data_IF_958267991606
#
_entry.id   IF_958267991606
#
_cell.length_a   1.000
_cell.length_b   1.000
_cell.length_c   1.000
_cell.angle_alpha   90.00
_cell.angle_beta   90.00
_cell.angle_gamma   90.00
#
_symmetry.space_group_name_H-M   'P 1'
#
loop_
_entity.id
_entity.type
_entity.pdbx_description
1 polymer ?
#
# COMPACT_ATOMS: atom_id res chain seq x y z
N UNK A 1 -25.42 8.61 -32.97
CA UNK A 1 -26.15 7.36 -32.60
C UNK A 1 -26.64 7.93 -31.12
N UNK A 2 -28.01 7.40 -31.00
CA UNK A 2 -28.12 7.90 -29.06
C UNK A 2 -27.30 6.60 -28.37
N UNK A 3 -27.22 6.86 -27.37
CA UNK A 3 -26.29 6.37 -26.66
C UNK A 3 -27.00 6.39 -25.05
N UNK A 4 -26.74 5.16 -24.05
CA UNK A 4 -27.37 5.37 -22.84
C UNK A 4 -26.02 4.28 -22.13
N UNK A 5 -25.91 5.50 -21.19
CA UNK A 5 -24.48 4.49 -20.33
C UNK A 5 -25.16 4.56 -19.20
N UNK A 6 -24.62 3.55 -17.89
CA UNK A 6 -25.08 3.18 -16.95
C UNK A 6 -24.04 2.00 -16.06
N UNK A 7 -23.64 2.89 -14.73
CA UNK A 7 -23.00 1.26 -13.86
C UNK A 7 -24.09 1.07 -13.41
N UNK A 8 -23.51 -0.31 -13.36
CA UNK A 8 -23.92 -1.73 -13.09
C UNK A 8 -23.77 -2.27 -11.45
N UNK A 9 -25.65 -2.37 -10.89
CA UNK A 9 -25.21 -2.35 -9.53
C UNK A 9 -24.93 -4.28 -9.26
N UNK A 10 -24.81 -4.92 -8.20
CA UNK A 10 -24.23 -5.98 -7.86
C UNK A 10 -25.45 -7.13 -8.20
N UNK A 11 -26.68 -6.39 -7.49
CA UNK A 11 -27.95 -7.12 -7.75
C UNK A 11 -28.65 -7.13 -9.36
N UNK A 12 -28.16 -6.22 -10.80
CA UNK A 12 -28.34 -6.36 -11.60
C UNK A 12 -27.67 -7.15 -12.28
N UNK A 13 -26.09 -7.34 -12.12
CA UNK A 13 -25.57 -8.40 -12.20
C UNK A 13 -25.87 -9.72 -12.15
N UNK A 14 -26.39 -10.13 -10.99
CA UNK A 14 -26.66 -11.17 -10.46
C UNK A 14 -28.30 -12.01 -10.83
N UNK A 15 -28.76 -11.10 -11.22
CA UNK A 15 -30.42 -11.23 -12.16
C UNK A 15 -30.48 -11.11 -13.53
N UNK A 16 -29.26 -10.28 -13.69
CA UNK A 16 -29.36 -9.77 -15.47
C UNK A 16 -30.56 -9.16 -16.26
N UNK A 17 -30.76 -7.96 -14.79
CA UNK A 17 -32.17 -7.41 -15.17
C UNK A 17 -31.55 -6.25 -14.37
N UNK A 18 -30.86 -4.80 -15.56
CA UNK A 18 -31.02 -3.90 -15.36
C UNK A 18 -32.16 -2.74 -14.69
N UNK A 19 -32.02 -2.05 -14.15
CA UNK A 19 -33.19 -0.83 -13.87
C UNK A 19 -32.55 0.88 -13.84
N UNK A 20 -33.09 1.63 -14.02
CA UNK A 20 -32.82 2.93 -14.09
C UNK A 20 -34.10 3.65 -13.10
N UNK A 21 -33.59 5.30 -13.78
CA UNK A 21 -34.31 6.19 -12.66
C UNK A 21 -35.17 6.72 -13.51
N UNK A 22 -35.94 7.76 -13.05
CA UNK A 22 -37.32 8.38 -14.26
C UNK A 22 -36.57 9.31 -15.09
N UNK A 23 -35.35 9.74 -14.58
CA UNK A 23 -34.45 10.96 -14.82
C UNK A 23 -34.14 10.26 -16.50
N UNK A 24 -33.89 8.88 -16.23
CA UNK A 24 -33.17 8.05 -17.43
C UNK A 24 -33.90 7.93 -18.50
N UNK A 25 -35.37 7.81 -18.11
CA UNK A 25 -36.28 7.05 -19.11
C UNK A 25 -36.50 7.51 -20.49
N UNK A 26 -36.24 9.05 -20.74
CA UNK A 26 -36.07 9.80 -22.02
C UNK A 26 -34.69 9.41 -23.12
N UNK A 27 -33.52 8.88 -22.13
CA UNK A 27 -32.47 8.98 -23.09
C UNK A 27 -32.57 7.28 -23.29
N UNK A 28 -33.22 6.39 -22.59
CA UNK A 28 -32.95 5.04 -22.93
C UNK A 28 -34.02 4.81 -23.55
N UNK A 29 -35.16 5.62 -24.08
CA UNK A 29 -36.17 5.69 -25.13
C UNK A 29 -35.85 5.99 -25.86
N UNK A 30 -34.44 6.57 -26.49
CA UNK A 30 -33.92 7.01 -27.75
C UNK A 30 -32.91 6.12 -28.09
N UNK A 31 -32.92 4.91 -27.56
CA UNK A 31 -32.06 4.09 -27.54
C UNK A 31 -32.50 2.54 -28.08
N UNK A 32 -33.79 2.34 -27.20
CA UNK A 32 -34.18 1.06 -26.97
C UNK A 32 -35.08 1.05 -28.59
N UNK A 33 -35.35 0.46 -29.21
CA UNK A 33 -36.78 0.89 -30.25
C UNK A 33 -37.98 0.78 -29.34
N UNK A 34 -39.36 1.34 -30.27
CA UNK A 34 -40.50 1.78 -29.82
C UNK A 34 -41.32 0.43 -29.42
N UNK A 35 -40.27 -1.14 -29.48
CA UNK A 35 -41.01 -2.08 -29.65
C UNK A 35 -40.74 -2.80 -28.26
N UNK A 36 -42.03 -3.67 -27.33
CA UNK A 36 -41.77 -3.96 -26.52
C UNK A 36 -40.88 -5.40 -26.36
N UNK A 37 -40.46 -5.88 -27.42
CA UNK A 37 -39.36 -6.95 -27.91
C UNK A 37 -38.43 -6.41 -28.43
N UNK A 38 -36.74 -6.70 -28.50
CA UNK A 38 -36.08 -6.21 -29.53
C UNK A 38 -35.00 -7.34 -29.09
N UNK A 39 -33.99 -7.28 -30.03
CA UNK A 39 -32.77 -8.02 -29.82
C UNK A 39 -31.78 -7.11 -29.04
N UNK A 40 -30.52 -7.88 -28.87
CA UNK A 40 -29.29 -7.05 -28.32
C UNK A 40 -28.11 -8.02 -28.86
N UNK A 41 -27.24 -7.41 -29.78
CA UNK A 41 -26.18 -7.78 -29.92
C UNK A 41 -24.84 -7.71 -28.76
N UNK A 42 -24.46 -8.56 -28.73
CA UNK A 42 -22.81 -8.42 -27.27
C UNK A 42 -22.26 -9.12 -27.76
N UNK A 43 -20.95 -8.63 -27.88
CA UNK A 43 -19.79 -9.19 -28.29
C UNK A 43 -19.88 -10.08 -29.66
N UNK A 44 -20.57 -9.34 -30.94
CA UNK A 44 -20.93 -10.28 -31.84
C UNK A 44 -22.12 -11.23 -32.21
N UNK A 45 -22.66 -11.89 -30.71
CA UNK A 45 -23.44 -12.56 -30.79
C UNK A 45 -24.91 -11.99 -30.51
N UNK A 46 -25.79 -12.07 -31.21
CA UNK A 46 -27.43 -11.84 -31.36
C UNK A 46 -28.19 -12.34 -29.76
N UNK A 47 -28.70 -11.64 -29.19
CA UNK A 47 -29.56 -12.22 -27.96
C UNK A 47 -30.44 -11.88 -27.73
N UNK A 48 -31.98 -12.65 -28.39
CA UNK A 48 -33.20 -11.99 -29.05
C UNK A 48 -34.36 -12.12 -28.31
N UNK A 49 -35.58 -11.43 -28.81
CA UNK A 49 -36.61 -11.72 -27.61
C UNK A 49 -36.36 -10.91 -26.55
N UNK A 50 -35.45 -10.15 -25.83
CA UNK A 50 -35.35 -9.53 -24.75
C UNK A 50 -36.23 -8.47 -24.58
N UNK A 51 -37.05 -8.27 -23.65
CA UNK A 51 -37.98 -7.49 -23.18
C UNK A 51 -37.77 -6.19 -22.57
N UNK A 52 -38.69 -4.73 -22.50
CA UNK A 52 -38.61 -3.54 -21.31
C UNK A 52 -39.77 -3.61 -20.51
N UNK A 53 -39.94 -3.86 -19.54
CA UNK A 53 -41.06 -3.06 -18.54
C UNK A 53 -40.55 -1.93 -18.21
N UNK A 54 -41.09 -0.84 -19.02
CA UNK A 54 -41.42 0.72 -18.94
C UNK A 54 -41.87 0.89 -17.57
N UNK A 55 -43.13 0.22 -17.10
CA UNK A 55 -43.60 0.74 -15.91
C UNK A 55 -42.93 0.26 -14.53
N UNK A 56 -42.33 -0.47 -14.68
CA UNK A 56 -41.65 -0.98 -13.46
C UNK A 56 -39.82 -1.06 -13.82
N UNK A 57 -39.40 -0.09 -14.78
CA UNK A 57 -38.29 0.55 -15.32
C UNK A 57 -37.42 -0.55 -15.16
N UNK A 58 -37.86 -2.11 -15.84
CA UNK A 58 -36.74 -3.15 -15.64
C UNK A 58 -36.32 -3.49 -17.21
N UNK A 59 -34.85 -4.02 -17.41
CA UNK A 59 -34.62 -3.89 -18.99
C UNK A 59 -34.29 -5.57 -18.84
N UNK A 60 -34.47 -6.65 -19.07
CA UNK A 60 -34.02 -8.02 -19.50
C UNK A 60 -32.81 -7.92 -20.40
N UNK A 61 -31.87 -7.95 -19.92
CA UNK A 61 -30.23 -8.24 -20.46
C UNK A 61 -29.98 -9.70 -20.64
N UNK A 62 -30.61 -10.71 -19.70
CA UNK A 62 -29.83 -12.05 -19.10
C UNK A 62 -28.43 -12.07 -19.41
N UNK A 63 -28.02 -13.10 -19.73
CA UNK A 63 -26.49 -13.56 -19.61
C UNK A 63 -25.68 -12.69 -20.14
N UNK A 64 -25.61 -11.50 -21.01
CA UNK A 64 -24.65 -10.69 -21.06
C UNK A 64 -24.46 -9.76 -20.04
N UNK A 65 -25.24 -9.53 -18.94
CA UNK A 65 -25.01 -8.75 -17.67
C UNK A 65 -24.92 -9.80 -16.68
N UNK A 66 -24.92 -10.92 -16.58
CA UNK A 66 -24.24 -11.84 -15.29
C UNK A 66 -22.82 -12.42 -15.46
N UNK A 67 -22.33 -11.77 -16.56
CA UNK A 67 -20.98 -11.84 -17.02
C UNK A 67 -20.33 -10.78 -16.23
N UNK A 68 -20.70 -9.77 -16.08
CA UNK A 68 -20.42 -8.75 -15.68
C UNK A 68 -19.50 -8.70 -14.60
N UNK A 69 -18.53 -7.88 -14.21
CA UNK A 69 -18.08 -8.16 -12.82
C UNK A 69 -18.44 -6.51 -12.63
N UNK A 70 -18.48 -6.69 -10.86
CA UNK A 70 -18.79 -5.42 -9.98
C UNK A 70 -18.05 -4.42 -10.75
N UNK A 71 -19.15 -3.23 -10.17
CA UNK A 71 -19.36 -1.75 -10.73
C UNK A 71 -19.00 -1.33 -12.31
N UNK A 72 -19.08 -2.71 -13.58
CA UNK A 72 -18.84 -2.51 -14.52
C UNK A 72 -20.05 -1.09 -15.06
N UNK A 73 -19.15 -0.56 -16.48
CA UNK A 73 -20.13 0.58 -17.26
C UNK A 73 -20.68 -0.36 -18.02
N UNK A 74 -22.29 -0.19 -18.41
CA UNK A 74 -23.13 -0.84 -19.65
C UNK A 74 -23.00 0.54 -20.46
N UNK A 75 -22.90 0.11 -21.91
CA UNK A 75 -23.09 1.09 -22.81
C UNK A 75 -24.73 0.28 -23.66
N UNK A 76 -25.40 1.06 -24.22
CA UNK A 76 -26.21 0.44 -25.36
C UNK A 76 -26.30 1.52 -26.13
N UNK A 77 -26.43 1.29 -27.19
CA UNK A 77 -26.56 2.17 -28.53
C UNK A 77 -26.90 1.38 -29.30
N UNK A 78 -28.29 2.46 -30.13
CA UNK A 78 -29.23 2.16 -30.74
C UNK A 78 -30.05 2.56 -31.61
N UNK A 79 -31.17 2.56 -32.23
CA UNK A 79 -31.99 3.63 -33.20
C UNK A 79 -33.24 3.24 -32.32
N UNK A 80 -34.20 4.16 -32.32
CA UNK A 80 -35.84 4.23 -32.14
C UNK A 80 -36.77 3.59 -33.10
N UNK A 81 -35.69 2.99 -34.32
CA UNK A 81 -36.36 3.07 -35.72
C UNK A 81 -36.92 1.16 -35.46
N UNK A 82 -38.16 1.22 -36.10
CA UNK A 82 -38.69 -0.39 -35.84
C UNK A 82 -37.61 -1.26 -36.47
N UNK A 83 -37.06 -2.44 -35.57
CA UNK A 83 -36.19 -3.37 -35.94
C UNK A 83 -35.09 -3.13 -35.88
N UNK A 84 -34.96 -2.01 -35.30
CA UNK A 84 -33.42 -1.38 -34.91
C UNK A 84 -32.65 -2.28 -33.91
N UNK A 85 -31.43 -2.74 -34.27
CA UNK A 85 -30.50 -3.67 -33.64
C UNK A 85 -30.12 -2.75 -32.31
N UNK A 86 -29.80 -3.14 -31.27
CA UNK A 86 -29.14 -3.03 -30.25
C UNK A 86 -27.86 -3.33 -29.93
N UNK A 87 -27.01 -2.44 -29.52
CA UNK A 87 -25.42 -2.85 -29.02
C UNK A 87 -25.51 -2.80 -28.11
N UNK A 88 -24.75 -3.78 -27.30
CA UNK A 88 -24.41 -3.80 -26.23
C UNK A 88 -22.89 -3.84 -25.86
N UNK A 89 -22.08 -3.40 -25.32
CA UNK A 89 -20.93 -2.75 -24.54
C UNK A 89 -20.78 -3.22 -22.91
N UNK A 90 -20.33 -3.95 -22.08
CA UNK A 90 -19.72 -3.85 -20.83
C UNK A 90 -18.28 -3.41 -20.91
N UNK A 91 -17.82 -2.76 -19.86
CA UNK A 91 -16.76 -1.97 -19.94
C UNK A 91 -16.55 -2.48 -18.05
N UNK A 92 -15.92 -3.42 -17.98
CA UNK A 92 -15.18 -3.65 -16.30
C UNK A 92 -14.51 -2.25 -16.05
N UNK A 93 -14.72 -2.08 -15.02
CA UNK A 93 -13.58 -0.96 -14.21
C UNK A 93 -12.46 -0.36 -14.63
N UNK A 94 -11.60 -1.86 -14.76
CA UNK A 94 -10.27 -2.10 -15.09
C UNK A 94 -10.00 -1.67 -16.42
N UNK A 95 -11.25 -2.00 -17.33
CA UNK A 95 -11.44 -1.63 -18.65
C UNK A 95 -10.98 -0.09 -19.66
N UNK A 96 -11.30 1.13 -17.85
CA UNK A 96 -11.27 2.36 -18.02
C UNK A 96 -9.82 2.78 -17.47
N UNK A 97 -9.24 2.17 -16.45
CA UNK A 97 -8.04 2.20 -15.63
C UNK A 97 -6.48 2.45 -16.81
N UNK A 98 -6.14 3.65 -16.87
CA UNK A 98 -4.97 4.08 -17.44
C UNK A 98 -3.86 4.52 -16.38
N UNK A 99 -2.98 4.08 -16.94
CA UNK A 99 -1.23 3.82 -15.96
C UNK A 99 -0.83 5.13 -16.77
N UNK A 100 -0.33 6.20 -16.28
CA UNK A 100 0.78 7.34 -16.66
C UNK A 100 1.66 7.06 -16.08
N UNK A 101 2.65 6.77 -16.98
CA UNK A 101 4.39 6.29 -16.43
C UNK A 101 5.65 7.34 -17.39
N UNK A 102 6.45 7.80 -17.02
CA UNK A 102 7.89 7.82 -17.06
C UNK A 102 8.37 6.77 -17.21
N UNK A 103 9.07 6.69 -18.33
CA UNK A 103 9.91 5.62 -18.83
C UNK A 103 11.69 5.78 -18.37
N UNK A 104 11.81 4.94 -17.55
CA UNK A 104 13.19 5.29 -16.86
C UNK A 104 14.27 4.66 -17.48
N UNK A 105 16.03 5.49 -18.07
CA UNK A 105 17.04 4.73 -18.28
C UNK A 105 17.01 3.36 -18.34
N UNK A 106 17.05 2.65 -16.54
CA UNK A 106 17.09 1.68 -16.14
C UNK A 106 16.41 0.58 -16.91
N UNK A 107 14.66 0.88 -16.87
CA UNK A 107 13.25 0.36 -17.42
C UNK A 107 13.71 0.11 -18.69
N UNK A 108 13.92 0.86 -19.75
CA UNK A 108 14.03 0.78 -20.98
C UNK A 108 15.78 0.04 -21.22
N UNK A 109 16.42 -0.09 -20.88
CA UNK A 109 17.52 -1.42 -20.72
C UNK A 109 16.92 -2.41 -20.56
N UNK A 110 16.51 -2.39 -19.21
CA UNK A 110 15.87 -3.72 -18.93
C UNK A 110 14.99 -4.09 -19.51
N UNK A 111 14.16 -3.65 -20.74
CA UNK A 111 13.32 -4.14 -20.98
C UNK A 111 11.99 -4.54 -20.33
N UNK A 112 11.75 -3.98 -19.27
CA UNK A 112 10.51 -3.68 -18.29
C UNK A 112 10.46 -2.83 -17.68
N UNK A 113 8.93 -2.65 -17.04
CA UNK A 113 8.34 -1.63 -16.67
C UNK A 113 8.26 -1.96 -14.90
N UNK A 114 9.01 -1.63 -14.02
CA UNK A 114 8.75 -1.34 -13.00
C UNK A 114 7.95 -0.21 -12.47
N UNK A 115 7.47 -1.14 -10.98
CA UNK A 115 6.26 -0.02 -10.27
C UNK A 115 7.11 -0.28 -8.66
N UNK A 116 6.41 0.52 -7.76
CA UNK A 116 6.46 0.64 -6.57
C UNK A 116 5.24 -0.12 -5.50
N UNK A 117 5.36 0.00 -4.16
CA UNK A 117 4.83 -1.05 -3.84
C UNK A 117 3.43 -0.42 -3.27
N UNK A 118 3.21 0.79 -3.63
CA UNK A 118 1.68 1.64 -3.38
C UNK A 118 0.98 1.52 -4.57
N UNK A 119 1.49 1.18 -5.99
CA UNK A 119 1.11 0.95 -6.93
C UNK A 119 0.75 -0.38 -7.24
N UNK A 120 0.75 -1.56 -6.09
CA UNK A 120 0.56 -3.00 -6.00
C UNK A 120 -0.83 -3.16 -6.17
N UNK A 121 -1.71 -2.43 -5.64
CA UNK A 121 -3.30 -2.76 -5.90
C UNK A 121 -3.56 -2.06 -7.24
N UNK A 122 -2.98 -1.17 -7.89
CA UNK A 122 -3.37 -0.42 -9.23
C UNK A 122 -3.34 -1.64 -9.99
N UNK A 123 -1.50 -2.22 -10.45
CA UNK A 123 -1.61 -3.25 -11.23
C UNK A 123 -2.32 -4.20 -10.99
N UNK A 124 -2.63 -5.04 -10.21
CA UNK A 124 -3.09 -6.15 -9.32
C UNK A 124 -4.46 -6.19 -9.86
N UNK A 125 -5.50 -4.65 -9.86
CA UNK A 125 -6.74 -4.00 -10.69
C UNK A 125 -6.85 -4.54 -11.87
N UNK A 126 -5.51 -3.81 -12.91
CA UNK A 126 -5.21 -4.18 -13.97
C UNK A 126 -4.86 -5.26 -15.03
N UNK A 127 -4.23 -6.37 -13.92
CA UNK A 127 -4.12 -7.63 -14.35
C UNK A 127 -4.96 -9.06 -13.94
N UNK A 128 -5.84 -8.51 -12.86
CA UNK A 128 -6.96 -9.59 -11.84
C UNK A 128 -7.61 -10.49 -12.64
N UNK A 129 -7.87 -10.32 -14.15
CA UNK A 129 -9.05 -11.21 -14.65
C UNK A 129 -8.01 -12.06 -16.04
N UNK A 130 -7.00 -11.64 -16.31
CA UNK A 130 -6.38 -12.28 -17.14
C UNK A 130 -5.07 -13.88 -16.61
N UNK A 131 -5.42 -14.68 -17.62
CA UNK A 131 -3.73 -15.70 -17.54
C UNK A 131 -3.45 -15.11 -18.68
N UNK A 132 -3.97 -14.59 -20.33
CA UNK A 132 -3.50 -14.68 -21.09
C UNK A 132 -3.56 -13.09 -22.22
N UNK A 133 -2.54 -12.40 -22.68
CA UNK A 133 -2.80 -11.10 -23.30
C UNK A 133 -1.28 -10.91 -23.98
N UNK A 134 -2.00 -9.73 -25.24
CA UNK A 134 -0.86 -9.22 -25.73
C UNK A 134 -0.27 -7.78 -25.42
N UNK A 135 0.77 -7.78 -25.95
CA UNK A 135 0.94 -6.36 -25.35
C UNK A 135 1.57 -5.68 -27.07
N UNK A 136 1.20 -4.62 -27.02
CA UNK A 136 0.88 -3.68 -28.48
C UNK A 136 1.92 -2.45 -28.24
N UNK A 137 2.71 -1.74 -28.86
CA UNK A 137 3.37 -0.91 -29.07
C UNK A 137 3.96 -0.50 -30.33
N UNK A 138 3.07 0.53 -31.24
CA UNK A 138 3.20 1.38 -32.53
C UNK A 138 2.28 0.39 -33.58
N UNK A 139 1.58 -0.51 -33.35
CA UNK A 139 1.16 -1.55 -34.13
C UNK A 139 1.86 -3.06 -34.03
N UNK A 140 2.85 -3.08 -32.95
CA UNK A 140 3.30 -4.37 -32.90
C UNK A 140 3.11 -5.19 -31.58
N UNK A 141 2.96 -6.11 -32.06
CA UNK A 141 1.95 -7.16 -30.89
C UNK A 141 3.40 -7.88 -30.68
N UNK A 142 3.11 -8.24 -28.83
CA UNK A 142 3.86 -9.55 -29.00
C UNK A 142 2.85 -10.34 -27.29
N UNK A 143 3.17 -11.40 -27.63
CA UNK A 143 2.87 -12.03 -26.13
C UNK A 143 3.17 -11.90 -24.72
N UNK A 144 2.49 -11.13 -24.24
CA UNK A 144 2.19 -10.72 -22.88
C UNK A 144 2.78 -11.65 -21.61
N UNK A 145 3.39 -10.83 -20.43
CA UNK A 145 3.90 -11.94 -19.65
C UNK A 145 3.19 -11.63 -18.28
N UNK A 146 2.61 -12.65 -17.76
CA UNK A 146 1.95 -11.97 -15.82
C UNK A 146 3.42 -11.43 -15.33
N UNK A 147 2.50 -10.29 -15.15
CA UNK A 147 3.52 -9.37 -13.85
C UNK A 147 3.98 -10.23 -12.71
N UNK A 148 5.19 -9.79 -12.44
CA UNK A 148 5.93 -10.24 -11.56
C UNK A 148 5.80 -9.50 -10.08
N UNK A 149 4.82 -9.89 -9.20
CA UNK A 149 4.69 -8.76 -7.84
C UNK A 149 5.54 -8.80 -6.71
N UNK A 150 6.19 -9.97 -6.65
CA UNK A 150 7.37 -10.07 -5.64
C UNK A 150 8.18 -8.89 -6.10
N UNK A 151 8.99 -8.63 -7.42
CA UNK A 151 10.19 -7.74 -8.24
C UNK A 151 9.23 -6.78 -8.57
N UNK A 152 7.78 -6.25 -8.48
CA UNK A 152 7.39 -5.27 -9.16
C UNK A 152 7.71 -4.77 -10.27
N UNK A 153 7.96 -6.02 -11.35
CA UNK A 153 8.07 -5.82 -13.14
C UNK A 153 7.58 -6.91 -13.80
N UNK A 154 6.90 -6.03 -14.95
CA UNK A 154 6.32 -6.35 -16.13
C UNK A 154 7.10 -6.04 -16.95
N UNK A 155 7.42 -7.26 -17.84
CA UNK A 155 8.79 -7.76 -18.51
C UNK A 155 7.54 -7.64 -20.18
N UNK A 156 8.43 -6.57 -20.96
CA UNK A 156 7.59 -5.78 -21.89
C UNK A 156 8.35 -6.62 -23.43
N UNK A 157 9.85 -6.82 -22.83
CA UNK A 157 10.61 -6.96 -24.01
C UNK A 157 11.22 -6.11 -25.27
N UNK A 158 11.77 -6.55 -26.11
CA UNK A 158 12.22 -5.67 -27.24
C UNK A 158 11.18 -4.62 -28.16
N UNK A 159 9.76 -4.73 -27.15
CA UNK A 159 8.68 -3.60 -28.01
C UNK A 159 9.26 -2.57 -27.42
N UNK A 160 10.01 -2.92 -25.93
CA UNK A 160 10.08 -1.36 -25.29
C UNK A 160 11.01 0.09 -25.68
N UNK A 161 11.74 -0.83 -27.43
CA UNK A 161 12.82 0.39 -28.02
C UNK A 161 12.03 1.19 -28.67
N UNK A 162 10.95 1.03 -29.06
CA UNK A 162 9.86 1.87 -29.46
C UNK A 162 9.87 2.99 -28.73
N UNK A 163 10.32 3.17 -27.68
CA UNK A 163 10.13 4.22 -26.69
C UNK A 163 11.46 4.67 -26.42
N UNK A 164 11.74 6.18 -26.05
CA UNK A 164 13.12 6.61 -25.88
C UNK A 164 13.04 7.24 -24.02
N UNK A 165 14.12 6.46 -23.40
CA UNK A 165 14.17 7.09 -21.83
C UNK A 165 13.40 8.59 -21.58
N UNK A 166 12.94 8.76 -20.65
CA UNK A 166 12.39 10.02 -20.50
C UNK A 166 11.14 10.21 -21.25
N UNK A 167 10.52 9.39 -21.83
CA UNK A 167 9.10 9.53 -22.53
C UNK A 167 7.98 8.92 -21.84
N UNK A 168 6.63 9.76 -21.37
CA UNK A 168 5.43 9.49 -20.91
C UNK A 168 5.07 8.28 -21.49
N UNK A 169 4.72 7.34 -21.25
CA UNK A 169 3.80 6.26 -21.61
C UNK A 169 2.42 6.47 -20.69
N UNK A 170 1.33 5.76 -21.82
CA UNK A 170 0.31 5.73 -21.40
C UNK A 170 -0.21 4.06 -21.60
N UNK A 171 -0.52 3.91 -20.59
CA UNK A 171 -0.56 2.08 -20.03
C UNK A 171 -2.47 1.94 -19.86
N UNK A 172 -3.13 0.98 -20.97
CA UNK A 172 -4.16 0.58 -21.07
C UNK A 172 -4.78 0.02 -21.89
N UNK A 173 -5.66 -0.69 -21.57
CA UNK A 173 -6.38 -2.26 -22.40
C UNK A 173 -7.28 -1.54 -23.59
N UNK A 174 -6.97 -2.35 -25.01
CA UNK A 174 -7.83 -2.33 -25.76
C UNK A 174 -8.07 -3.65 -26.07
N UNK A 175 -9.70 -3.74 -26.51
CA UNK A 175 -10.76 -4.77 -26.72
C UNK A 175 -10.72 -4.75 -28.74
N UNK A 176 -10.07 -5.53 -28.63
CA UNK A 176 -10.24 -6.56 -30.33
C UNK A 176 -11.26 -7.92 -30.17
N UNK A 177 -12.80 -8.15 -30.16
CA UNK A 177 -13.34 -9.16 -30.37
C UNK A 177 -12.97 -10.46 -29.71
N UNK A 178 -11.80 -10.83 -29.74
CA UNK A 178 -11.47 -12.36 -29.31
C UNK A 178 -10.02 -12.05 -28.17
N UNK A 179 -9.15 -11.09 -28.41
CA UNK A 179 -7.81 -11.18 -27.45
C UNK A 179 -7.92 -9.96 -26.73
N UNK A 180 -7.39 -9.68 -25.66
CA UNK A 180 -7.48 -8.72 -24.73
C UNK A 180 -5.37 -8.04 -24.76
N UNK A 181 -5.72 -6.75 -25.55
CA UNK A 181 -4.68 -6.48 -25.65
C UNK A 181 -4.01 -5.05 -24.85
N UNK A 182 -2.80 -5.38 -24.14
CA UNK A 182 -2.18 -4.21 -23.60
C UNK A 182 -1.40 -3.30 -24.44
N UNK A 183 -2.27 -1.89 -24.77
CA UNK A 183 -1.77 -0.88 -25.39
C UNK A 183 -1.02 -0.52 -24.58
N UNK A 184 0.42 0.41 -24.82
CA UNK A 184 1.67 1.42 -24.89
C UNK A 184 1.88 2.00 -25.79
N UNK A 185 1.27 3.26 -25.32
CA UNK A 185 1.27 4.69 -26.39
C UNK A 185 2.53 5.87 -25.46
N UNK A 186 2.73 6.72 -26.48
CA UNK A 186 3.23 8.18 -26.04
C UNK A 186 2.27 8.42 -25.60
N UNK A 187 2.17 9.18 -24.32
CA UNK A 187 1.32 10.14 -24.09
C UNK A 187 1.01 11.66 -24.66
N UNK A 188 0.25 11.46 -25.61
CA UNK A 188 0.34 12.46 -26.21
C UNK A 188 -0.51 14.03 -26.18
N UNK A 189 0.57 14.79 -25.43
CA UNK A 189 0.52 15.82 -25.50
C UNK A 189 -0.17 16.96 -26.02
N UNK A 190 -0.87 16.85 -27.21
CA UNK A 190 -1.89 17.70 -28.08
C UNK A 190 -2.28 19.05 -27.38
N UNK A 191 -1.98 19.29 -26.22
CA UNK A 191 -2.74 20.31 -25.62
C UNK A 191 -1.33 21.39 -24.86
N UNK A 192 -0.48 21.21 -25.29
CA UNK A 192 1.17 21.79 -24.67
C UNK A 192 1.96 22.18 -26.21
N UNK A 193 1.66 23.01 -26.56
CA UNK A 193 2.48 23.74 -27.66
C UNK A 193 4.25 23.99 -27.00
N UNK A 194 5.35 21.93 -27.09
CA UNK A 194 6.41 22.40 -27.20
C UNK A 194 7.09 23.73 -27.57
N UNK A 195 6.87 24.91 -26.52
CA UNK A 195 7.55 26.26 -27.00
C UNK A 195 9.42 26.23 -27.55
N UNK A 196 9.87 25.02 -27.33
CA UNK A 196 11.45 24.74 -27.70
C UNK A 196 10.93 23.86 -29.16
N UNK A 197 10.26 23.98 -29.47
CA UNK A 197 10.36 23.12 -30.93
C UNK A 197 10.69 23.83 -32.25
N UNK A 198 10.31 25.37 -32.26
CA UNK A 198 10.48 26.68 -33.04
C UNK A 198 12.10 27.11 -32.25
N UNK A 199 12.41 26.94 -31.16
CA UNK A 199 13.76 27.43 -30.94
C UNK A 199 14.88 26.52 -31.18
N UNK A 200 14.74 25.25 -30.91
CA UNK A 200 15.21 24.07 -31.50
C UNK A 200 15.71 24.11 -32.92
N UNK A 201 14.98 24.04 -33.74
CA UNK A 201 14.55 24.62 -35.35
C UNK A 201 15.70 26.08 -35.51
N UNK A 202 15.24 27.52 -34.49
CA UNK A 202 15.90 27.98 -34.82
C UNK A 202 17.43 27.96 -34.17
N UNK A 203 17.89 27.44 -33.38
CA UNK A 203 18.95 27.12 -33.08
C UNK A 203 19.96 26.19 -34.25
N UNK A 204 19.25 25.24 -34.71
CA UNK A 204 19.71 24.52 -36.25
C UNK A 204 20.22 24.67 -37.14
N UNK A 205 19.17 25.94 -37.60
CA UNK A 205 19.14 27.15 -38.52
C UNK A 205 20.92 27.63 -38.47
N UNK A 206 20.71 28.55 -36.98
CA UNK A 206 21.73 29.26 -36.54
C UNK A 206 23.30 28.27 -36.86
N UNK A 207 23.03 26.84 -36.35
CA UNK A 207 24.52 26.02 -36.26
C UNK A 207 24.79 25.53 -37.69
N UNK A 208 23.86 25.72 -38.43
CA UNK A 208 24.33 25.00 -39.47
C UNK A 208 24.39 26.14 -40.88
N UNK A 209 24.65 27.48 -40.62
CA UNK A 209 25.34 28.57 -41.87
C UNK A 209 26.73 29.10 -40.96
N UNK A 210 27.31 29.21 -41.83
CA UNK A 210 28.37 30.10 -41.88
C UNK A 210 28.75 31.14 -41.53
N UNK A 211 29.66 31.59 -40.42
CA UNK A 211 29.51 32.73 -39.51
C UNK A 211 29.79 33.85 -40.54
N UNK A 212 29.45 34.21 -41.17
CA UNK A 212 29.98 35.36 -42.41
C UNK A 212 28.40 35.53 -43.16
N UNK A 213 27.41 35.03 -43.06
CA UNK A 213 25.98 34.95 -43.32
C UNK A 213 25.20 36.04 -42.40
N UNK A 214 25.28 36.23 -40.84
CA UNK A 214 24.61 36.78 -39.65
C UNK A 214 24.88 38.08 -39.92
N UNK A 215 23.95 38.54 -40.07
CA UNK A 215 24.07 39.89 -39.43
C UNK A 215 24.17 39.99 -37.46
N UNK A 216 24.26 41.58 -37.21
CA UNK A 216 24.36 41.85 -36.31
C UNK A 216 23.79 41.65 -35.31
N UNK A 217 22.73 42.22 -35.31
CA UNK A 217 21.47 41.52 -34.42
C UNK A 217 20.67 40.03 -34.49
N UNK A 218 21.21 39.48 -35.33
CA UNK A 218 21.39 38.08 -35.31
C UNK A 218 22.14 36.90 -34.16
N UNK A 219 23.24 37.54 -34.44
CA UNK A 219 24.64 37.57 -33.30
C UNK A 219 24.33 38.19 -31.77
N UNK A 220 24.04 38.96 -32.02
CA UNK A 220 23.68 39.77 -30.35
C UNK A 220 22.25 39.14 -29.76
N UNK A 221 21.33 38.53 -30.63
CA UNK A 221 20.18 37.67 -29.92
C UNK A 221 20.62 36.40 -30.14
N UNK A 222 21.66 35.64 -30.85
CA UNK A 222 22.29 33.92 -29.87
C UNK A 222 23.06 34.41 -29.04
N UNK A 223 23.66 35.68 -28.38
CA UNK A 223 24.38 35.74 -27.62
C UNK A 223 23.54 35.56 -26.07
N UNK A 224 22.49 36.95 -26.21
CA UNK A 224 21.26 36.60 -25.13
C UNK A 224 20.79 35.16 -24.76
N UNK A 225 20.57 34.79 -25.93
CA UNK A 225 19.73 33.40 -25.59
C UNK A 225 20.83 32.08 -24.75
N UNK A 226 22.58 31.79 -25.17
CA UNK A 226 23.26 31.78 -24.74
C UNK A 226 23.15 31.73 -23.25
N UNK A 227 23.76 33.54 -22.73
CA UNK A 227 23.64 33.89 -21.50
C UNK A 227 22.37 33.20 -20.83
N UNK A 228 20.91 33.06 -21.45
CA UNK A 228 19.84 32.90 -20.50
C UNK A 228 19.96 31.43 -20.23
N UNK A 229 20.49 30.59 -21.14
CA UNK A 229 20.55 29.51 -21.15
C UNK A 229 21.72 28.77 -20.29
N UNK A 230 22.74 29.61 -20.16
CA UNK A 230 23.88 29.59 -18.88
C UNK A 230 23.09 29.60 -17.37
N UNK A 231 22.78 31.31 -17.10
CA UNK A 231 21.24 31.14 -16.17
C UNK A 231 20.91 29.83 -15.80
N UNK A 232 19.83 29.19 -16.88
CA UNK A 232 19.30 27.88 -16.43
C UNK A 232 19.67 26.47 -16.10
N UNK A 233 21.37 26.89 -16.57
CA UNK A 233 22.10 25.63 -16.21
C UNK A 233 22.72 25.78 -15.17
N UNK A 234 22.97 26.62 -14.53
CA UNK A 234 23.32 27.24 -12.81
C UNK A 234 22.19 27.26 -11.98
N UNK A 235 21.02 27.20 -12.46
CA UNK A 235 20.00 26.97 -11.36
C UNK A 235 19.48 25.49 -11.32
N UNK A 236 19.47 24.99 -12.63
CA UNK A 236 19.76 23.32 -12.92
C UNK A 236 20.61 23.00 -11.35
N UNK A 237 21.92 23.24 -11.93
CA UNK A 237 22.77 22.73 -10.79
C UNK A 237 22.90 23.00 -9.44
N UNK A 238 22.30 23.74 -9.03
CA UNK A 238 21.67 24.19 -7.88
C UNK A 238 20.44 23.72 -7.15
N UNK A 239 19.29 23.17 -8.02
CA UNK A 239 18.32 22.50 -7.85
C UNK A 239 19.01 21.16 -7.57
N UNK A 240 19.81 20.37 -8.21
CA UNK A 240 20.83 19.22 -8.20
C UNK A 240 20.97 19.07 -7.01
N UNK A 241 21.53 19.97 -6.79
CA UNK A 241 22.86 19.80 -5.35
C UNK A 241 21.60 20.04 -4.23
N UNK A 242 21.04 20.93 -4.05
CA UNK A 242 19.96 20.64 -2.93
C UNK A 242 19.04 19.35 -2.93
N UNK A 243 18.34 18.80 -4.11
CA UNK A 243 18.37 17.48 -4.12
C UNK A 243 18.94 16.46 -3.41
N UNK A 244 20.09 16.78 -3.92
CA UNK A 244 20.81 15.97 -3.22
C UNK A 244 21.00 16.03 -1.74
N UNK A 245 21.42 17.07 -1.16
CA UNK A 245 21.02 17.76 0.21
C UNK A 245 19.65 17.07 0.88
N UNK A 246 18.84 17.39 0.11
CA UNK A 246 17.46 16.56 0.93
C UNK A 246 17.28 15.36 0.81
N UNK A 247 17.90 14.37 0.21
CA UNK A 247 17.82 13.16 0.01
C UNK A 247 18.58 12.45 1.15
N UNK A 248 19.52 13.15 1.20
CA UNK A 248 20.61 12.99 2.37
C UNK A 248 20.23 13.07 3.52
N UNK A 249 19.33 14.05 4.16
CA UNK A 249 18.04 14.27 5.00
C UNK A 249 17.45 13.22 5.14
N UNK A 250 16.67 13.00 3.84
CA UNK A 250 15.76 11.90 4.02
C UNK A 250 16.36 10.65 4.39
N UNK A 251 17.49 9.91 4.00
CA UNK A 251 18.27 9.27 4.26
C UNK A 251 18.63 9.17 5.91
N UNK A 252 19.04 9.83 5.97
CA UNK A 252 19.63 10.15 7.81
C UNK A 252 18.05 10.25 8.59
N UNK A 253 17.29 10.52 8.20
CA UNK A 253 16.05 10.26 8.89
C UNK A 253 15.33 8.90 9.00
N UNK A 254 15.06 8.47 7.59
CA UNK A 254 14.96 7.21 7.57
C UNK A 254 16.10 6.27 8.66
N UNK A 255 17.31 6.35 8.49
CA UNK A 255 18.03 5.86 9.18
C UNK A 255 17.78 5.61 10.94
N UNK A 256 17.63 7.50 11.42
CA UNK A 256 17.03 7.51 12.53
C UNK A 256 15.82 6.95 12.68
N UNK A 257 14.49 6.78 11.97
CA UNK A 257 13.33 5.86 12.28
C UNK A 257 13.97 4.76 12.43
N UNK A 258 14.50 3.75 11.30
CA UNK A 258 14.45 2.52 11.71
C UNK A 258 15.67 2.13 12.95
N UNK A 259 16.47 3.12 13.36
CA UNK A 259 16.88 3.17 14.71
C UNK A 259 15.96 3.00 15.96
N UNK A 260 14.59 3.96 15.89
CA UNK A 260 13.48 3.66 16.16
C UNK A 260 12.60 2.83 16.62
N UNK A 261 12.31 2.24 15.15
CA UNK A 261 11.45 0.90 15.00
C UNK A 261 12.11 -0.02 15.19
N UNK A 262 13.63 -0.39 15.05
CA UNK A 262 14.30 -1.51 15.20
C UNK A 262 14.79 -1.88 16.80
N UNK A 263 13.72 -0.97 17.63
CA UNK A 263 13.72 -1.20 18.57
C UNK A 263 13.36 -1.83 19.73
N UNK A 264 11.82 -2.40 18.93
CA UNK A 264 10.64 -3.13 19.38
C UNK A 264 10.70 -4.47 18.42
N UNK A 265 11.64 -5.64 19.21
CA UNK A 265 11.49 -7.09 18.79
C UNK A 265 9.99 -7.13 18.60
N UNK A 266 9.04 -7.08 19.32
CA UNK A 266 7.70 -7.63 19.85
C UNK A 266 6.59 -6.38 19.20
N UNK A 267 6.02 -6.89 18.78
CA UNK A 267 4.83 -5.93 17.88
C UNK A 267 3.53 -5.77 18.65
N UNK A 268 3.65 -6.12 20.08
CA UNK A 268 2.38 -5.59 21.36
C UNK A 268 2.64 -6.32 22.32
N UNK A 269 1.91 -6.00 23.32
CA UNK A 269 2.30 -6.19 24.74
C UNK A 269 1.90 -7.53 25.65
N UNK A 270 0.67 -8.12 24.49
CA UNK A 270 0.62 -9.61 24.32
C UNK A 270 1.43 -10.67 24.32
N UNK A 271 2.40 -9.89 22.89
CA UNK A 271 3.58 -10.78 22.69
C UNK A 271 4.72 -10.63 23.60
N UNK A 272 4.97 -9.79 23.99
CA UNK A 272 5.76 -9.78 25.25
C UNK A 272 5.81 -10.32 26.35
N UNK A 273 4.69 -10.42 27.11
CA UNK A 273 3.92 -11.19 28.26
C UNK A 273 4.60 -12.70 28.25
N UNK A 274 3.54 -12.98 26.78
CA UNK A 274 3.90 -14.20 25.95
C UNK A 274 5.03 -14.42 25.94
N UNK A 275 6.31 -14.05 25.32
CA UNK A 275 7.81 -14.09 25.44
C UNK A 275 8.64 -14.34 26.89
N UNK A 276 8.01 -13.36 27.76
CA UNK A 276 8.91 -13.14 29.30
C UNK A 276 8.32 -14.53 29.79
N UNK A 277 6.86 -15.04 29.70
CA UNK A 277 6.55 -16.44 30.32
C UNK A 277 7.12 -17.39 29.83
N UNK A 278 7.39 -17.64 28.32
CA UNK A 278 7.98 -18.65 27.54
C UNK A 278 9.60 -19.16 28.26
N UNK A 279 10.39 -17.86 28.51
CA UNK A 279 12.06 -17.31 28.18
C UNK A 279 12.30 -17.31 30.06
N UNK A 280 11.47 -17.65 31.13
CA UNK A 280 11.67 -17.81 31.97
C UNK A 280 12.92 -17.92 32.92
N UNK A 281 13.59 -19.13 32.22
CA UNK A 281 14.76 -19.56 32.27
C UNK A 281 16.05 -18.74 31.88
N UNK A 282 15.96 -17.32 30.96
CA UNK A 282 16.80 -16.73 30.72
C UNK A 282 16.89 -15.66 31.57
N UNK A 283 16.20 -15.38 32.53
CA UNK A 283 16.65 -14.57 33.30
C UNK A 283 17.69 -14.59 34.58
N UNK A 284 17.36 -15.62 34.97
CA UNK A 284 18.05 -16.72 35.83
C UNK A 284 18.11 -17.81 36.30
N UNK A 285 19.18 -18.29 35.90
CA UNK A 285 19.82 -20.15 35.69
C UNK A 285 18.85 -20.56 36.58
N UNK A 286 17.97 -21.82 36.45
CA UNK A 286 17.11 -22.54 37.50
C UNK A 286 16.39 -21.96 38.38
N UNK A 287 15.82 -20.71 37.63
CA UNK A 287 14.42 -20.26 37.94
C UNK A 287 13.18 -21.22 37.40
N UNK A 288 12.23 -21.53 38.43
CA UNK A 288 11.11 -21.95 38.00
C UNK A 288 9.93 -21.39 38.47
N UNK A 289 8.74 -21.39 37.51
CA UNK A 289 7.70 -20.65 37.73
C UNK A 289 6.55 -21.36 37.84
N UNK A 290 6.40 -21.06 39.35
CA UNK A 290 5.06 -21.63 40.06
C UNK A 290 3.93 -20.59 39.83
N UNK A 291 3.53 -19.78 39.73
CA UNK A 291 2.22 -19.33 39.21
C UNK A 291 2.61 -17.87 38.30
N UNK A 292 1.30 -17.88 37.30
CA UNK A 292 1.27 -17.10 36.24
C UNK A 292 0.33 -16.28 36.35
N UNK A 293 -0.32 -14.97 36.33
CA UNK A 293 -0.66 -13.82 36.18
C UNK A 293 -1.53 -13.67 38.19
N UNK A 294 -0.89 -14.13 38.36
CA UNK A 294 -1.45 -14.55 40.71
C UNK A 294 -1.77 -13.00 40.27
N UNK A 295 -2.77 -13.12 41.58
CA UNK A 295 -3.88 -11.60 41.98
C UNK A 295 -3.73 -11.78 43.66
N UNK A 296 -2.72 -10.21 43.48
CA UNK A 296 -2.50 -10.23 45.16
C UNK A 296 -3.83 -8.81 45.40
N UNK A 297 -4.18 -8.84 46.93
CA UNK A 297 -4.91 -8.15 47.46
C UNK A 297 -4.02 -6.91 47.86
N UNK A 298 -3.80 -5.71 47.75
CA UNK A 298 -3.20 -4.51 48.09
C UNK A 298 -3.97 -3.52 49.05
N UNK A 299 -3.20 -3.17 50.05
CA UNK A 299 -3.61 -2.73 51.37
C UNK A 299 -5.06 -1.54 50.54
N UNK A 300 -6.30 -1.31 50.83
CA UNK A 300 -7.62 -1.12 50.91
C UNK A 300 -8.27 -1.74 49.82
N UNK A 301 -8.04 -2.90 49.72
CA UNK A 301 -9.05 -3.73 48.75
C UNK A 301 -8.76 -3.90 47.09
N UNK A 302 -7.72 -3.13 46.87
CA UNK A 302 -7.46 -3.25 45.40
C UNK A 302 -6.58 -4.25 45.23
N UNK A 303 -6.68 -5.43 44.13
CA UNK A 303 -5.98 -6.14 43.64
C UNK A 303 -5.20 -5.85 42.45
N UNK A 304 -4.09 -6.24 42.54
CA UNK A 304 -3.13 -6.12 41.84
C UNK A 304 -2.84 -7.50 41.36
N UNK A 305 -1.95 -7.47 39.74
CA UNK A 305 -1.24 -8.81 39.56
C UNK A 305 -0.02 -8.61 39.27
N UNK A 306 0.82 -10.09 39.73
CA UNK A 306 2.05 -10.47 39.27
C UNK A 306 2.41 -11.24 38.14
N UNK A 307 2.84 -10.72 37.13
CA UNK A 307 2.54 -11.57 35.92
C UNK A 307 3.26 -13.06 35.39
N UNK A 308 4.34 -13.32 36.19
CA UNK A 308 4.85 -14.24 37.17
C UNK A 308 5.15 -14.58 38.47
N UNK A 309 5.06 -15.28 39.26
CA UNK A 309 5.66 -15.92 40.19
C UNK A 309 6.64 -17.11 40.41
N UNK A 310 7.91 -16.75 40.46
CA UNK A 310 9.10 -17.68 40.12
C UNK A 310 9.40 -18.13 41.75
N UNK A 311 10.36 -19.31 42.09
CA UNK A 311 11.35 -19.83 42.59
C UNK A 311 12.50 -19.61 41.70
N UNK A 312 13.63 -18.99 42.89
CA UNK A 312 15.05 -19.59 42.32
C UNK A 312 15.42 -20.62 43.09
N UNK A 313 16.94 -21.45 42.56
CA UNK A 313 17.59 -22.58 43.30
C UNK A 313 17.87 -22.78 44.76
N UNK A 314 17.62 -21.72 45.27
CA UNK A 314 18.03 -21.38 46.56
C UNK A 314 16.48 -21.48 47.30
N UNK A 315 15.35 -21.11 46.81
CA UNK A 315 13.79 -21.39 47.57
C UNK A 315 13.65 -20.09 47.62
N UNK A 316 13.88 -18.87 47.08
CA UNK A 316 13.70 -17.54 47.41
C UNK A 316 12.40 -17.58 46.25
N UNK A 317 11.48 -16.57 46.58
CA UNK A 317 10.63 -16.35 45.42
C UNK A 317 11.21 -15.01 44.73
N UNK A 318 10.56 -15.16 43.37
CA UNK A 318 10.80 -13.79 42.99
C UNK A 318 9.94 -13.40 41.81
N UNK A 319 8.77 -12.56 42.00
CA UNK A 319 7.81 -11.75 41.48
C UNK A 319 8.54 -11.07 40.36
N UNK A 320 7.88 -11.31 38.99
CA UNK A 320 8.22 -10.96 37.94
C UNK A 320 7.45 -9.84 37.33
N UNK A 321 7.61 -8.47 37.26
CA UNK A 321 6.62 -7.68 36.34
C UNK A 321 6.70 -7.01 35.13
N UNK A 322 6.18 -7.66 33.79
CA UNK A 322 6.50 -7.60 32.27
C UNK A 322 5.98 -6.26 32.13
N UNK A 323 6.74 -5.23 31.49
CA UNK A 323 6.50 -3.82 30.85
C UNK A 323 6.90 -3.71 29.66
N UNK A 324 5.71 -3.51 28.83
CA UNK A 324 6.14 -2.91 27.35
C UNK A 324 5.70 -2.13 27.14
N UNK A 325 6.66 -1.21 26.89
CA UNK A 325 6.87 0.25 26.82
C UNK A 325 6.08 1.45 27.73
N UNK A 326 7.18 0.87 28.99
CA UNK A 326 6.61 1.25 30.43
C UNK A 326 5.94 3.33 30.12
N UNK A 327 5.21 3.18 30.78
CA UNK A 327 4.82 4.89 31.33
C UNK A 327 5.52 4.77 32.70
N UNK A 328 5.83 6.38 33.26
CA UNK A 328 6.17 6.29 34.88
C UNK A 328 4.83 5.91 36.04
N UNK A 329 3.62 6.23 34.97
CA UNK A 329 2.43 5.24 36.01
C UNK A 329 2.27 3.80 36.37
N UNK A 330 2.79 2.84 35.41
CA UNK A 330 2.80 1.69 35.31
C UNK A 330 4.43 1.11 35.92
N UNK A 331 5.46 1.92 35.72
CA UNK A 331 6.65 1.84 36.68
C UNK A 331 6.45 1.83 38.14
N UNK A 332 5.63 3.20 38.76
CA UNK A 332 5.48 3.37 40.04
C UNK A 332 4.34 1.95 40.83
N UNK A 333 3.75 2.14 40.20
CA UNK A 333 2.39 0.92 40.32
C UNK A 333 3.15 -0.45 40.51
N UNK A 334 4.39 -0.75 39.70
CA UNK A 334 4.87 -2.37 39.45
C UNK A 334 5.70 -2.23 41.25
N UNK A 335 6.20 -1.29 40.89
CA UNK A 335 7.51 -1.00 42.26
C UNK A 335 6.44 -1.02 43.52
N UNK A 336 5.49 -0.41 43.64
CA UNK A 336 4.48 -0.47 44.83
C UNK A 336 4.08 -1.80 44.90
N UNK A 337 3.95 -2.60 44.16
CA UNK A 337 3.32 -3.87 44.48
C UNK A 337 4.29 -4.91 44.64
N UNK A 338 5.73 -4.63 43.90
CA UNK A 338 6.76 -5.08 44.51
C UNK A 338 7.23 -5.02 45.94
N UNK A 339 7.53 -3.95 46.29
CA UNK A 339 7.60 -3.69 47.94
C UNK A 339 6.68 -3.74 48.87
N UNK A 340 5.66 -3.42 48.58
CA UNK A 340 4.38 -4.51 49.78
C UNK A 340 4.67 -5.95 49.47
N UNK A 341 4.83 -6.79 48.27
CA UNK A 341 5.44 -8.00 48.34
C UNK A 341 6.22 -8.19 49.35
N UNK A 342 7.52 -7.19 49.19
CA UNK A 342 8.70 -7.82 50.29
C UNK A 342 8.47 -7.33 51.30
N UNK A 343 7.61 -6.32 51.76
CA UNK A 343 7.21 -6.03 53.13
C UNK A 343 6.35 -7.23 53.81
N UNK A 344 5.81 -7.61 53.33
CA UNK A 344 4.56 -9.02 53.46
C UNK A 344 4.64 -10.42 53.34
N UNK A 345 5.75 -10.95 52.64
CA UNK A 345 6.11 -12.34 52.81
C UNK A 345 5.83 -13.17 53.50
N UNK A 346 5.16 -12.99 54.69
CA UNK A 346 4.93 -13.64 56.05
C UNK A 346 3.35 -13.94 55.97
N UNK A 347 2.66 -12.83 55.54
CA UNK A 347 1.03 -13.19 55.19
C UNK A 347 1.32 -13.83 53.93
N UNK A 348 2.13 -13.69 52.70
CA UNK A 348 1.59 -14.17 51.29
C UNK A 348 2.55 -15.62 51.09
N UNK A 349 3.88 -15.96 52.03
CA UNK A 349 4.61 -16.62 51.20
C UNK A 349 4.45 -18.29 51.19
N UNK A 350 3.03 -18.54 52.26
CA UNK A 350 2.89 -19.87 52.48
C UNK A 350 1.73 -19.83 51.45
N UNK A 351 0.71 -18.92 51.47
CA UNK A 351 -0.81 -18.98 50.38
C UNK A 351 0.31 -18.59 48.55
N UNK A 352 1.25 -18.09 48.39
CA UNK A 352 1.99 -17.86 47.32
C UNK A 352 2.92 -19.70 46.73
N UNK A 353 2.84 -20.52 47.71
CA UNK A 353 3.51 -21.74 47.93
C UNK A 353 2.48 -23.33 47.95
N UNK A 354 1.69 -22.55 47.83
CA UNK A 354 0.35 -23.56 48.41
C UNK A 354 1.09 -24.49 49.46
N UNK A 355 1.47 -23.80 50.64
CA UNK A 355 2.09 -24.60 51.81
C UNK A 355 3.56 -25.47 51.56
N UNK A 356 3.46 -25.79 50.33
CA UNK A 356 4.89 -26.52 49.78
C UNK A 356 6.48 -25.75 50.49
N UNK A 357 6.56 -24.95 50.40
CA UNK A 357 7.52 -24.13 50.86
C UNK A 357 7.90 -23.02 51.70
N UNK A 358 8.47 -23.14 52.62
CA UNK A 358 8.61 -21.94 53.48
C UNK A 358 9.48 -20.71 52.64
N UNK A 359 8.60 -20.24 52.13
CA UNK A 359 9.44 -18.75 51.31
C UNK A 359 10.28 -18.11 52.09
N UNK A 360 11.80 -18.18 52.17
CA UNK A 360 12.78 -17.46 52.97
C UNK A 360 13.01 -15.99 52.46
N UNK A 361 12.17 -15.09 51.29
CA UNK A 361 12.33 -14.00 51.03
C UNK A 361 11.72 -14.09 50.05
N UNK A 362 11.20 -12.94 49.31
CA UNK A 362 11.00 -12.94 47.81
C UNK A 362 11.57 -11.16 47.41
N UNK A 363 12.30 -11.28 45.95
CA UNK A 363 13.15 -10.61 45.56
C UNK A 363 11.65 -10.04 44.35
N UNK A 364 12.35 -8.58 43.93
CA UNK A 364 11.52 -8.04 43.03
C UNK A 364 12.22 -8.27 41.97
N UNK A 365 11.64 -8.00 40.25
CA UNK A 365 12.10 -8.60 38.92
C UNK A 365 11.38 -7.43 37.78
N UNK A 366 11.67 -6.47 37.34
CA UNK A 366 11.43 -6.14 36.36
C UNK A 366 11.90 -6.28 34.80
N UNK A 367 10.98 -6.89 33.75
CA UNK A 367 11.47 -7.08 32.78
C UNK A 367 10.71 -6.29 31.60
N UNK A 368 11.53 -5.25 30.89
CA UNK A 368 11.02 -3.94 29.94
C UNK A 368 11.21 -4.33 28.87
N UNK A 369 10.92 -3.94 27.69
CA UNK A 369 11.34 -4.15 26.41
C UNK A 369 11.70 -2.92 26.04
N UNK A 370 11.89 -1.96 26.46
CA UNK A 370 12.49 -0.44 26.51
C UNK A 370 13.13 -0.06 27.40
N UNK A 371 14.36 1.13 27.18
CA UNK A 371 15.46 1.29 28.10
C UNK A 371 14.69 2.92 28.32
N UNK A 372 14.84 3.13 29.79
CA UNK A 372 13.88 4.88 30.31
C UNK A 372 15.28 5.03 31.34
N UNK A 373 15.97 6.03 31.49
CA UNK A 373 16.71 6.52 32.75
C UNK A 373 16.22 6.51 33.92
N UNK A 374 14.62 6.96 34.14
CA UNK A 374 13.94 6.50 35.51
C UNK A 374 13.42 5.47 35.98
N UNK A 375 13.46 4.64 34.88
CA UNK A 375 12.86 2.78 35.47
C UNK A 375 14.32 2.27 35.64
N UNK A 376 15.60 2.88 34.94
CA UNK A 376 17.03 2.40 35.47
C UNK A 376 17.41 2.94 37.00
N UNK A 377 17.01 4.14 37.37
CA UNK A 377 17.09 4.45 38.50
C UNK A 377 16.27 4.42 39.96
N UNK A 378 15.07 4.51 39.37
CA UNK A 378 14.59 3.76 40.16
C UNK A 378 14.17 2.18 41.22
N UNK A 379 14.59 1.42 39.65
CA UNK A 379 14.71 0.02 40.07
C UNK A 379 16.19 0.10 40.90
N UNK A 380 17.05 0.93 40.61
CA UNK A 380 18.47 0.24 41.76
C UNK A 380 18.83 1.09 42.86
N UNK A 381 17.45 2.17 43.28
CA UNK A 381 16.50 2.64 44.51
C UNK A 381 15.87 1.55 45.26
N UNK A 382 15.09 0.99 44.78
CA UNK A 382 14.29 -0.12 45.51
C UNK A 382 14.95 -1.18 45.18
N UNK A 383 16.22 -1.64 44.86
CA UNK A 383 17.30 -2.73 44.69
C UNK A 383 15.72 -3.89 43.86
N UNK A 384 15.25 -3.32 42.91
CA UNK A 384 14.78 -4.25 42.36
C UNK A 384 15.79 -4.41 40.59
N UNK A 385 15.81 -5.84 40.64
CA UNK A 385 16.42 -6.63 39.19
C UNK A 385 15.73 -6.21 38.23
N UNK A 386 16.40 -5.08 36.92
CA UNK A 386 16.19 -4.80 35.81
C UNK A 386 16.84 -6.01 34.96
N UNK A 387 15.65 -6.49 34.36
CA UNK A 387 16.14 -7.26 32.86
C UNK A 387 15.45 -6.43 31.54
N UNK A 388 16.45 -6.33 30.52
CA UNK A 388 16.15 -5.68 29.38
C UNK A 388 16.14 -6.36 28.29
N UNK A 389 15.12 -6.68 27.78
CA UNK A 389 15.14 -7.72 26.32
C UNK A 389 14.36 -6.69 25.12
N UNK A 390 16.34 -6.34 24.24
CA UNK A 390 15.79 -6.14 23.10
C UNK A 390 16.62 -6.87 22.17
N UNK A 391 15.53 -7.29 20.85
CA UNK A 391 15.97 -8.09 19.40
C UNK A 391 15.56 -9.44 20.22
N UNK A 392 14.82 -9.78 21.03
CA UNK A 392 14.61 -11.35 21.68
C UNK A 392 15.38 -11.93 22.26
N UNK A 393 16.73 -11.05 22.74
CA UNK A 393 17.18 -11.04 24.07
C UNK A 393 17.67 -10.75 25.19
N UNK A 394 18.13 -11.34 26.20
CA UNK A 394 18.28 -10.13 26.98
C UNK A 394 18.84 -9.74 27.01
N UNK A 395 19.62 -8.38 27.31
CA UNK A 395 20.55 -7.69 27.03
C UNK A 395 21.24 -7.10 28.30
N UNK A 396 20.83 -6.58 28.74
CA UNK A 396 21.09 -6.08 30.43
C UNK A 396 20.45 -6.73 31.82
N UNK A 397 21.56 -6.90 32.74
CA UNK A 397 20.95 -7.48 33.99
C UNK A 397 21.53 -6.59 35.34
N UNK A 398 20.83 -5.96 35.55
CA UNK A 398 21.42 -4.80 36.54
C UNK A 398 20.57 -5.34 37.92
N UNK A 399 21.90 -5.63 38.49
CA UNK A 399 21.86 -6.12 39.86
C UNK A 399 21.62 -5.40 40.86
#
# INVERSE_FOLDING_TARGET
MPEFRKKLSSQEIETGIMTWSDAEDAQLRSVIPATLVFDVIYDGQEFANLSVEWEKRKLFIGEPLSLAVADSELLLTGSREKGGQVSCQIFAPQDKMVIRKRLSHQEHNGRYLKWFAREDELYSRLFSSRESFSVEIAGKRAKGRIPDYERRKLLIGELLRGFSPGDDLLIHWHHASEESVLVLEHEDNSSRPDGSTPLRALVARLLSRPLGEFNEGEIKGLVVLLEENKKLWERIANFQEENRRLKEQVNMLESLFEQFTSNSFFNSKKEFEAWVAEHSSLFEKGMRVIHRNYSVTMPGGRKRRIDLLCQDRKGVLVAIQSLFSPDPGQVNEALELLDYLRANIEAFGSELTDGQYKAVGIRGMIIANYEKTDLVEQCLQRQVKLGLVKSGCLIDVLE
#
